data_IF_517182235881
#
_entry.id   IF_517182235881
#
_cell.length_a   1.000
_cell.length_b   1.000
_cell.length_c   1.000
_cell.angle_alpha   90.00
_cell.angle_beta   90.00
_cell.angle_gamma   90.00
#
_symmetry.space_group_name_H-M   'P 1'
#
loop_
_entity.id
_entity.type
_entity.pdbx_description
1 polymer ?
#
# COMPACT_ATOMS: atom_id res chain seq x y z
N UNK A 1 -4.92 -36.34 -42.45
CA UNK A 1 -5.36 -34.75 -42.61
C UNK A 1 -5.24 -34.51 -41.27
N UNK A 2 -3.82 -33.50 -40.38
CA UNK A 2 -3.65 -33.65 -39.04
C UNK A 2 -4.14 -32.23 -39.11
N UNK A 3 -5.09 -31.69 -37.88
CA UNK A 3 -5.51 -30.52 -37.33
C UNK A 3 -4.62 -29.76 -36.44
N UNK A 4 -3.72 -29.02 -36.98
CA UNK A 4 -3.03 -28.08 -36.37
C UNK A 4 -4.19 -26.90 -35.83
N UNK A 5 -3.88 -27.31 -34.27
CA UNK A 5 -4.68 -26.27 -33.40
C UNK A 5 -3.27 -25.64 -32.64
N UNK A 6 -3.26 -24.01 -33.42
CA UNK A 6 -2.95 -23.37 -33.03
C UNK A 6 -3.15 -22.56 -31.59
N UNK A 7 -2.32 -23.33 -30.33
CA UNK A 7 -3.13 -22.64 -29.20
C UNK A 7 -1.87 -21.74 -28.97
N UNK A 8 -3.12 -20.30 -29.05
CA UNK A 8 -2.73 -18.87 -28.34
C UNK A 8 -2.97 -19.39 -26.81
N UNK A 9 -1.55 -19.77 -26.31
CA UNK A 9 -1.15 -19.30 -25.05
C UNK A 9 -1.03 -17.75 -24.57
N UNK A 10 -2.41 -17.36 -24.13
CA UNK A 10 -2.63 -16.13 -23.39
C UNK A 10 -1.28 -15.69 -22.38
N UNK A 11 -0.10 -15.94 -22.92
CA UNK A 11 1.47 -15.70 -21.77
C UNK A 11 0.83 -14.20 -20.98
N UNK A 12 -0.51 -14.34 -20.14
CA UNK A 12 -0.58 -12.85 -18.81
C UNK A 12 1.01 -12.69 -18.36
N UNK A 13 1.99 -11.98 -19.00
CA UNK A 13 2.74 -11.81 -17.97
C UNK A 13 2.70 -10.55 -17.05
N UNK A 14 3.21 -11.25 -15.71
CA UNK A 14 2.98 -10.38 -14.19
C UNK A 14 2.97 -9.12 -14.51
N UNK A 15 1.93 -8.47 -14.33
CA UNK A 15 1.44 -6.89 -13.37
C UNK A 15 0.42 -7.16 -12.90
N UNK A 16 0.47 -7.33 -11.77
CA UNK A 16 -0.90 -7.38 -11.08
C UNK A 16 -1.28 -5.80 -10.92
N UNK A 17 -2.11 -5.29 -11.70
CA UNK A 17 -2.48 -3.85 -11.69
C UNK A 17 -2.48 -3.80 -10.04
N UNK A 18 -1.78 -2.60 -9.93
CA UNK A 18 -1.77 -2.04 -8.74
C UNK A 18 -3.00 -1.75 -8.45
N UNK A 19 -3.76 -2.61 -6.95
CA UNK A 19 -5.39 -2.34 -7.14
C UNK A 19 -6.08 -1.05 -6.99
N UNK A 20 -6.97 -0.73 -7.37
CA UNK A 20 -7.44 0.94 -7.90
C UNK A 20 -7.77 1.09 -6.15
N UNK A 21 -6.52 2.46 -5.94
CA UNK A 21 -6.89 3.35 -5.39
C UNK A 21 -8.04 3.15 -4.58
N UNK A 22 -8.30 2.80 -3.20
CA UNK A 22 -9.81 3.06 -2.98
C UNK A 22 -10.14 4.25 -2.32
N UNK A 23 -11.67 4.48 -2.45
CA UNK A 23 -11.97 5.74 -1.58
C UNK A 23 -11.20 6.04 -0.30
N UNK A 24 -11.15 5.18 0.83
CA UNK A 24 -10.17 5.10 1.83
C UNK A 24 -8.60 5.43 1.53
N UNK A 25 -8.01 4.61 0.32
CA UNK A 25 -7.08 4.88 0.02
C UNK A 25 -6.63 6.36 -0.25
N UNK A 26 -7.33 7.25 -0.87
CA UNK A 26 -7.13 8.63 -1.19
C UNK A 26 -7.42 8.89 -0.23
N UNK A 27 -8.58 9.13 0.77
CA UNK A 27 -8.43 9.79 1.66
C UNK A 27 -7.64 9.37 3.16
N UNK A 28 -7.10 8.43 3.38
CA UNK A 28 -5.72 7.99 4.04
C UNK A 28 -4.37 8.85 3.32
N UNK A 29 -4.07 8.83 2.31
CA UNK A 29 -3.11 9.67 1.73
C UNK A 29 -3.52 11.33 1.61
N UNK A 30 -4.93 11.78 1.86
CA UNK A 30 -4.83 12.84 2.22
C UNK A 30 -4.12 13.63 3.47
N UNK A 31 -5.40 12.86 4.68
CA UNK A 31 -4.63 12.56 6.35
C UNK A 31 -3.44 12.96 6.37
N UNK A 32 -2.54 11.76 5.50
CA UNK A 32 -1.07 11.83 5.69
C UNK A 32 -0.35 12.93 5.55
N UNK A 33 -0.48 13.41 3.91
CA UNK A 33 0.26 14.82 3.10
C UNK A 33 -0.75 15.85 4.03
N UNK A 34 -1.42 15.67 5.18
CA UNK A 34 -2.07 17.10 5.67
C UNK A 34 -1.03 16.98 7.32
N UNK A 35 -0.59 15.56 7.73
CA UNK A 35 0.18 15.48 8.60
C UNK A 35 1.33 15.57 8.17
N UNK A 36 1.99 15.39 7.34
CA UNK A 36 3.22 16.01 6.77
C UNK A 36 3.37 17.61 7.04
N UNK A 37 2.26 18.05 6.15
CA UNK A 37 2.39 19.75 6.09
C UNK A 37 2.68 20.13 7.67
N UNK A 38 1.97 19.94 8.47
CA UNK A 38 1.54 19.93 9.85
C UNK A 38 2.85 20.19 10.73
N UNK A 39 3.96 19.31 10.05
CA UNK A 39 5.31 19.03 10.20
C UNK A 39 5.54 17.47 10.98
N UNK A 40 4.46 16.93 10.81
CA UNK A 40 4.14 15.65 11.65
C UNK A 40 5.41 14.84 11.29
N UNK A 41 6.53 14.51 11.61
CA UNK A 41 7.21 13.12 11.46
C UNK A 41 6.76 11.62 10.81
N UNK A 42 6.75 10.97 9.78
CA UNK A 42 6.47 9.83 9.62
C UNK A 42 7.20 8.89 10.61
N UNK A 43 6.93 8.39 11.45
CA UNK A 43 7.88 7.62 12.25
C UNK A 43 8.06 5.92 11.69
N UNK A 44 9.01 5.80 12.08
CA UNK A 44 9.42 4.62 11.79
C UNK A 44 8.50 3.54 12.83
N UNK A 45 8.56 1.88 12.28
CA UNK A 45 8.26 1.26 13.06
C UNK A 45 8.55 0.89 14.69
N UNK A 46 9.76 1.15 14.81
CA UNK A 46 10.04 1.26 16.30
C UNK A 46 10.04 1.92 17.05
N UNK A 47 10.20 3.53 16.45
CA UNK A 47 9.67 4.72 16.57
C UNK A 47 8.25 4.98 17.33
N UNK A 48 7.82 4.37 16.24
CA UNK A 48 6.14 4.16 16.16
C UNK A 48 5.51 3.58 17.63
N UNK A 49 6.30 2.13 18.11
CA UNK A 49 6.06 1.61 18.90
C UNK A 49 6.58 2.15 20.20
N UNK A 50 7.44 3.17 19.96
CA UNK A 50 8.13 3.57 21.21
C UNK A 50 7.32 4.76 21.94
N UNK A 51 6.46 5.66 20.80
CA UNK A 51 5.75 6.47 21.32
C UNK A 51 4.03 6.19 21.73
N UNK A 52 3.61 5.11 21.13
CA UNK A 52 2.76 4.21 21.46
C UNK A 52 2.70 3.93 22.70
N UNK A 53 3.71 3.40 23.06
CA UNK A 53 3.93 2.85 24.96
C UNK A 53 4.60 3.95 25.57
N UNK A 54 4.94 5.18 25.08
CA UNK A 54 5.35 6.30 25.65
C UNK A 54 3.47 6.99 26.25
N UNK A 55 2.55 7.48 25.12
CA UNK A 55 1.60 7.94 25.38
C UNK A 55 0.19 6.78 26.31
N UNK A 56 0.61 5.88 25.90
CA UNK A 56 0.02 4.83 26.78
C UNK A 56 0.71 4.69 27.77
N UNK A 57 1.44 5.23 28.67
CA UNK A 57 2.09 5.74 30.15
C UNK A 57 2.31 3.99 30.81
N UNK A 58 2.73 3.22 29.99
CA UNK A 58 2.93 2.20 30.35
C UNK A 58 4.72 1.73 31.34
N UNK A 59 4.86 3.37 31.39
CA UNK A 59 6.44 3.52 32.67
C UNK A 59 5.60 3.75 33.84
#
# INVERSE_FOLDING_TARGET
MAKQINKSVDRKNGHSAKPPVTLLGKELRKLREEYIASGGKLLNRRELEREVAERRGLR
#
